data_IF_994084203834
#
_entry.id   IF_994084203834
#
_cell.length_a   1.000
_cell.length_b   1.000
_cell.length_c   1.000
_cell.angle_alpha   90.00
_cell.angle_beta   90.00
_cell.angle_gamma   90.00
#
_symmetry.space_group_name_H-M   'P 1'
#
loop_
_entity.id
_entity.type
_entity.pdbx_description
1 polymer ?
#
# COMPACT_ATOMS: atom_id res chain seq x y z
N UNK A 1 20.52 4.76 -6.73
CA UNK A 1 19.68 3.45 -6.89
C UNK A 1 20.18 2.43 -5.87
N UNK A 2 18.79 2.52 -4.91
CA UNK A 2 19.00 2.08 -3.80
C UNK A 2 18.96 0.27 -3.95
N UNK A 3 20.06 -0.20 -2.68
CA UNK A 3 20.67 -1.68 -2.83
C UNK A 3 18.97 -2.19 -2.60
N UNK A 4 18.13 -2.33 -2.21
CA UNK A 4 16.95 -2.59 -2.20
C UNK A 4 15.90 -3.09 -3.50
N UNK A 5 15.90 -2.06 -4.17
CA UNK A 5 15.44 -2.41 -5.58
C UNK A 5 15.77 -3.20 -6.60
N UNK A 6 17.02 -3.09 -6.46
CA UNK A 6 17.76 -3.93 -7.14
C UNK A 6 17.43 -5.63 -6.91
N UNK A 7 16.75 -6.07 -5.76
CA UNK A 7 16.84 -7.44 -5.23
C UNK A 7 15.43 -7.40 -5.50
N UNK A 8 14.12 -6.33 -5.89
CA UNK A 8 12.84 -6.68 -5.75
C UNK A 8 12.31 -7.09 -7.18
N UNK A 9 11.09 -8.05 -7.14
CA UNK A 9 10.62 -8.35 -8.19
C UNK A 9 10.18 -7.10 -9.31
N UNK A 10 10.11 -5.69 -8.80
CA UNK A 10 10.16 -5.25 -9.75
C UNK A 10 11.22 -4.33 -10.27
N UNK A 11 12.30 -4.21 -9.68
CA UNK A 11 13.39 -3.26 -9.61
C UNK A 11 13.12 -1.96 -8.95
N UNK A 12 12.13 -1.59 -8.39
CA UNK A 12 11.27 -0.87 -7.53
C UNK A 12 11.46 -0.81 -6.53
N UNK A 13 11.12 0.06 -5.23
CA UNK A 13 10.72 0.12 -4.47
C UNK A 13 8.97 -0.10 -3.91
N UNK A 14 8.43 -0.23 -5.02
CA UNK A 14 6.77 -0.28 -5.10
C UNK A 14 6.58 -2.04 -5.81
N UNK A 15 5.47 -1.83 -5.47
CA UNK A 15 4.79 -3.16 -6.58
C UNK A 15 4.20 -3.32 -7.89
N UNK A 16 5.37 -1.96 -8.43
CA UNK A 16 5.09 -1.83 -10.09
C UNK A 16 6.57 -1.67 -10.57
N UNK A 17 6.67 -1.61 -11.74
CA UNK A 17 8.29 -1.51 -12.55
C UNK A 17 7.95 -0.18 -13.13
N UNK A 18 6.69 0.85 -13.14
CA UNK A 18 6.78 2.12 -13.48
C UNK A 18 8.02 3.11 -13.32
N UNK A 19 8.87 2.94 -14.39
CA UNK A 19 10.32 3.66 -13.81
C UNK A 19 10.03 4.88 -13.48
N UNK A 20 8.88 5.80 -14.02
CA UNK A 20 9.18 7.54 -12.96
C UNK A 20 8.61 7.02 -11.28
N UNK A 21 8.61 5.84 -10.98
CA UNK A 21 7.66 6.03 -9.83
C UNK A 21 8.92 4.98 -8.71
N UNK A 22 10.01 4.30 -9.43
CA UNK A 22 10.95 2.97 -9.24
C UNK A 22 11.41 3.54 -7.91
N UNK A 23 12.28 4.87 -7.56
CA UNK A 23 12.35 4.94 -6.44
C UNK A 23 11.05 6.24 -5.19
N UNK A 24 10.30 6.08 -5.79
CA UNK A 24 9.49 7.07 -5.01
C UNK A 24 8.51 6.14 -4.01
N UNK A 25 8.25 6.39 -2.76
CA UNK A 25 6.86 4.97 -2.41
C UNK A 25 5.34 5.64 -3.27
N UNK A 26 5.19 4.87 -3.15
CA UNK A 26 3.77 4.61 -3.68
C UNK A 26 2.73 5.07 -2.75
N UNK A 27 2.12 6.01 -2.37
CA UNK A 27 1.25 5.73 -1.38
C UNK A 27 -0.34 5.96 -1.60
N UNK A 28 -0.93 5.83 -2.94
CA UNK A 28 -2.52 6.37 -3.32
C UNK A 28 -2.25 5.53 -4.65
N UNK A 29 -3.61 4.92 -4.52
CA UNK A 29 -3.81 4.45 -6.52
C UNK A 29 -5.32 5.42 -6.36
N UNK A 30 -4.98 5.68 -7.63
CA UNK A 30 -6.32 6.30 -8.44
C UNK A 30 -7.20 6.01 -9.07
N UNK A 31 -7.83 5.23 -9.12
CA UNK A 31 -8.93 4.85 -10.59
C UNK A 31 -9.68 5.76 -11.04
N UNK A 32 -10.02 5.60 -12.49
CA UNK A 32 -10.68 7.11 -12.93
C UNK A 32 -11.78 6.28 -13.98
N UNK A 33 -13.34 6.38 -13.77
CA UNK A 33 -14.60 5.86 -15.11
C UNK A 33 -15.31 6.69 -15.20
N UNK A 34 -15.82 7.10 -16.36
CA UNK A 34 -16.19 7.94 -16.92
C UNK A 34 -18.28 7.20 -16.90
N UNK A 35 -18.47 5.89 -17.04
CA UNK A 35 -19.88 5.56 -16.38
C UNK A 35 -19.72 4.12 -16.55
N UNK A 36 -18.66 3.13 -16.10
CA UNK A 36 -18.93 2.09 -16.30
C UNK A 36 -19.27 1.86 -14.63
N UNK A 37 -19.95 0.53 -14.42
CA UNK A 37 -20.31 -0.16 -13.02
C UNK A 37 -19.39 -0.03 -11.91
N UNK A 38 -19.45 0.76 -10.74
CA UNK A 38 -19.13 0.88 -9.67
C UNK A 38 -18.07 -0.28 -9.52
N UNK A 39 -18.96 -1.55 -9.65
CA UNK A 39 -17.95 -3.23 -8.77
C UNK A 39 -16.74 -3.05 -9.80
N UNK A 40 -16.88 -3.07 -11.13
CA UNK A 40 -15.48 -3.08 -11.90
C UNK A 40 -14.30 -2.31 -11.81
N UNK A 41 -14.51 -1.12 -11.47
CA UNK A 41 -13.23 0.04 -10.23
C UNK A 41 -13.16 -0.19 -9.01
N UNK A 42 -14.21 -0.89 -8.56
CA UNK A 42 -13.83 -1.81 -6.91
C UNK A 42 -12.68 -2.98 -7.73
N UNK A 43 -12.81 -3.49 -8.08
CA UNK A 43 -12.33 -5.02 -8.45
C UNK A 43 -11.06 -4.62 -9.21
N UNK A 44 -10.75 -3.62 -9.81
CA UNK A 44 -9.72 -3.01 -10.59
C UNK A 44 -8.51 -2.47 -9.76
N UNK A 45 -8.90 -1.41 -8.67
CA UNK A 45 -8.37 -1.16 -7.67
C UNK A 45 -7.84 -1.89 -6.30
N UNK A 46 -9.39 -2.61 -6.09
CA UNK A 46 -8.82 -3.90 -5.60
C UNK A 46 -7.31 -4.48 -5.68
N UNK A 47 -7.23 -5.18 -6.84
CA UNK A 47 -6.42 -5.85 -7.68
C UNK A 47 -4.60 -5.45 -7.26
N UNK A 48 -4.92 -3.76 -7.44
CA UNK A 48 -3.49 -3.05 -7.30
C UNK A 48 -3.52 -3.23 -5.94
N UNK A 49 -4.05 -2.63 -5.02
CA UNK A 49 -3.54 -2.70 -3.30
C UNK A 49 -3.72 -4.68 -3.01
N UNK A 50 -3.99 -5.38 -3.28
CA UNK A 50 -4.14 -6.44 -3.15
C UNK A 50 -2.38 -6.57 -3.40
N UNK A 51 -1.80 -6.54 -4.63
CA UNK A 51 -0.35 -6.53 -5.31
C UNK A 51 0.61 -5.67 -4.38
N UNK A 52 -0.46 -4.28 -3.71
CA UNK A 52 0.79 -3.56 -3.15
C UNK A 52 1.06 -4.38 -1.85
N UNK A 53 0.03 -5.45 -1.10
CA UNK A 53 0.03 -5.98 -0.05
C UNK A 53 1.13 -7.15 -0.23
N UNK A 54 0.67 -8.19 -1.31
CA UNK A 54 1.53 -9.02 -1.65
C UNK A 54 3.22 -8.24 -1.67
N UNK A 55 3.38 -7.48 -2.75
CA UNK A 55 4.60 -6.80 -2.28
C UNK A 55 5.47 -6.18 -0.89
N UNK A 56 5.02 -5.87 0.23
CA UNK A 56 5.08 -5.11 1.28
C UNK A 56 5.42 -6.04 2.21
N UNK A 57 4.52 -7.12 1.99
CA UNK A 57 4.41 -8.75 2.76
C UNK A 57 6.17 -9.56 2.55
N UNK A 58 6.32 -9.55 1.07
CA UNK A 58 7.39 -10.02 0.54
C UNK A 58 8.40 -9.09 0.83
N UNK A 59 8.84 -7.91 1.07
CA UNK A 59 9.50 -6.89 1.42
C UNK A 59 10.31 -7.05 2.65
N UNK A 60 9.05 -6.78 3.21
CA UNK A 60 9.68 -7.59 5.06
C UNK A 60 10.17 -8.76 5.73
N UNK A 61 9.48 -9.57 4.52
CA UNK A 61 9.94 -10.95 4.42
C UNK A 61 11.79 -11.08 4.19
N UNK A 62 12.06 -10.20 3.30
CA UNK A 62 13.47 -9.88 3.00
C UNK A 62 14.15 -9.22 3.62
N UNK A 63 13.54 -7.92 4.41
CA UNK A 63 14.76 -7.58 5.55
C UNK A 63 15.05 -8.58 7.03
N UNK A 64 13.64 -9.10 7.51
CA UNK A 64 13.83 -10.13 8.54
C UNK A 64 15.01 -10.89 8.50
N UNK A 65 14.77 -11.82 6.97
CA UNK A 65 16.09 -12.73 6.37
C UNK A 65 17.31 -12.22 6.45
N UNK A 66 17.87 -10.56 5.89
CA UNK A 66 18.89 -10.50 6.03
C UNK A 66 19.57 -9.81 7.62
N UNK A 67 18.34 -9.90 8.24
CA UNK A 67 18.94 -9.26 9.29
C UNK A 67 18.98 -10.36 10.89
N UNK A 68 18.90 -11.49 10.26
CA UNK A 68 18.83 -12.95 10.52
C UNK A 68 20.69 -13.21 11.40
N UNK A 69 21.27 -13.54 12.61
CA UNK A 69 22.41 -14.16 12.48
C UNK A 69 22.34 -15.64 12.20
N UNK A 70 23.69 -15.67 11.78
CA UNK A 70 23.64 -17.64 11.60
C UNK A 70 23.76 -18.10 13.18
N UNK A 71 22.41 -18.68 13.11
CA UNK A 71 22.16 -19.54 13.78
C UNK A 71 21.12 -21.17 13.43
N UNK A 72 21.32 -22.10 14.17
CA UNK A 72 20.54 -23.22 14.05
C UNK A 72 19.53 -23.37 14.95
N UNK A 73 18.59 -22.99 15.06
CA UNK A 73 16.83 -23.68 15.10
C UNK A 73 17.10 -24.69 14.04
N UNK A 74 15.68 -25.12 14.37
CA UNK A 74 15.04 -26.12 13.14
C UNK A 74 14.13 -25.71 12.49
N UNK A 75 13.88 -26.31 11.74
CA UNK A 75 13.39 -26.04 10.08
C UNK A 75 11.47 -25.22 10.71
N UNK A 76 10.80 -26.03 11.05
CA UNK A 76 9.49 -25.54 11.73
C UNK A 76 9.31 -24.26 12.28
N UNK A 77 10.17 -24.38 13.55
CA UNK A 77 10.01 -22.92 14.59
C UNK A 77 10.58 -21.59 13.43
N UNK A 78 11.30 -21.99 12.50
CA UNK A 78 11.42 -20.69 11.96
C UNK A 78 10.46 -19.92 10.91
N UNK A 79 9.69 -20.78 10.36
CA UNK A 79 8.48 -20.21 9.56
C UNK A 79 7.41 -19.99 10.75
N UNK A 80 7.24 -20.52 11.69
CA UNK A 80 6.55 -19.89 12.32
C UNK A 80 6.80 -18.28 13.20
N UNK A 81 8.56 -18.42 13.88
CA UNK A 81 8.80 -16.68 13.72
C UNK A 81 8.81 -15.95 12.46
N UNK A 82 9.30 -16.07 11.70
CA UNK A 82 9.31 -15.37 10.39
C UNK A 82 7.88 -15.11 9.83
N UNK A 83 6.94 -15.81 9.78
CA UNK A 83 5.36 -15.45 9.73
C UNK A 83 4.94 -14.41 11.32
N UNK A 84 5.30 -14.87 11.67
CA UNK A 84 4.71 -13.94 13.70
C UNK A 84 5.40 -12.52 13.36
N UNK A 85 6.78 -12.66 12.72
CA UNK A 85 7.94 -11.14 12.77
C UNK A 85 7.05 -10.40 11.27
N UNK A 86 6.70 -11.09 10.62
CA UNK A 86 5.79 -10.67 9.27
C UNK A 86 4.04 -9.78 9.24
N UNK A 87 3.88 -11.15 9.97
CA UNK A 87 2.35 -9.97 10.79
C UNK A 87 2.07 -9.27 11.71
N UNK A 88 3.53 -9.13 12.20
CA UNK A 88 3.61 -8.09 13.73
C UNK A 88 4.08 -7.02 12.64
N UNK A 89 4.95 -6.39 11.82
CA UNK A 89 4.88 -5.85 11.21
C UNK A 89 4.16 -5.26 10.27
N UNK A 90 3.19 -6.13 9.12
CA UNK A 90 2.22 -5.65 8.48
C UNK A 90 1.21 -5.29 9.24
N UNK A 91 0.73 -5.38 10.49
CA UNK A 91 -0.22 -5.30 11.73
C UNK A 91 0.16 -3.75 12.06
N UNK A 92 1.42 -3.19 11.78
CA UNK A 92 1.33 -2.14 11.96
C UNK A 92 0.75 -0.70 11.03
N UNK A 93 0.87 -1.26 9.97
CA UNK A 93 0.43 -0.31 8.64
C UNK A 93 -1.06 -0.56 8.85
N UNK A 94 -1.94 0.34 9.13
CA UNK A 94 -3.76 0.70 9.54
C UNK A 94 -4.65 -0.08 8.24
N UNK A 95 -4.34 0.45 7.11
CA UNK A 95 -4.69 0.32 5.79
C UNK A 95 -3.37 1.13 4.70
N UNK A 96 -4.16 0.63 3.43
CA UNK A 96 -3.68 1.46 2.22
C UNK A 96 -5.05 2.23 1.50
N UNK A 97 -4.56 3.65 1.12
CA UNK A 97 -6.19 4.16 0.42
C UNK A 97 -6.27 4.03 -0.87
N UNK A 98 -7.11 4.21 -1.28
CA UNK A 98 -7.51 4.19 -3.24
C UNK A 98 -8.14 5.11 -3.32
N UNK A 99 -8.54 5.89 -4.47
CA UNK A 99 -9.77 6.68 -5.05
C UNK A 99 -9.98 6.21 -6.08
N UNK A 100 -11.68 6.24 -6.19
CA UNK A 100 -11.73 5.81 -7.46
C UNK A 100 -13.00 7.17 -7.57
N UNK A 101 -12.64 7.37 -8.38
CA UNK A 101 -13.41 8.64 -9.57
C UNK A 101 -14.60 7.96 -10.91
N UNK A 102 -15.44 8.74 -10.14
CA UNK A 102 -16.51 7.60 -11.30
C UNK A 102 -17.55 8.76 -12.05
N UNK A 103 -17.29 9.26 -13.15
CA UNK A 103 -17.58 11.13 -13.63
C UNK A 103 -17.37 11.94 -12.82
N UNK A 104 -17.66 12.80 -11.76
CA UNK A 104 -17.74 13.51 -11.19
C UNK A 104 -17.49 13.26 -9.90
N UNK A 105 -17.77 12.16 -9.29
CA UNK A 105 -18.15 11.67 -7.81
C UNK A 105 -16.82 11.27 -7.43
N UNK A 106 -15.86 11.43 -6.37
CA UNK A 106 -15.01 11.03 -5.75
C UNK A 106 -14.77 10.03 -4.65
N UNK A 107 -14.81 9.17 -4.49
CA UNK A 107 -15.19 7.62 -3.50
C UNK A 107 -13.35 7.29 -2.70
N UNK A 108 -13.82 7.59 -1.66
CA UNK A 108 -12.24 7.06 -1.16
C UNK A 108 -12.57 5.37 -1.13
N UNK A 109 -11.63 4.54 -1.12
CA UNK A 109 -11.14 3.07 -0.73
C UNK A 109 -10.27 2.95 -0.14
N UNK A 110 -9.89 2.16 1.14
CA UNK A 110 -9.51 1.65 1.92
C UNK A 110 -9.15 -0.14 2.02
N UNK A 111 -7.56 -0.33 2.37
CA UNK A 111 -7.39 -2.00 2.10
C UNK A 111 -6.68 -2.25 3.01
N UNK A 112 -7.07 -3.48 4.22
CA UNK A 112 -6.65 -3.58 5.10
C UNK A 112 -5.46 -5.39 4.78
N UNK A 113 -4.86 -5.65 5.86
CA UNK A 113 -4.60 -7.08 5.47
C UNK A 113 -4.51 -7.60 6.84
N UNK A 114 -5.32 -8.54 7.06
CA UNK A 114 -4.99 -9.08 8.09
C UNK A 114 -5.42 -10.76 7.57
N UNK A 115 -4.56 -12.13 8.54
CA UNK A 115 -4.46 -13.52 8.10
C UNK A 115 -3.91 -13.64 6.86
N UNK A 116 -3.08 -12.93 6.23
CA UNK A 116 -2.93 -13.25 4.25
C UNK A 116 -3.58 -13.03 3.78
N UNK A 117 -4.51 -12.43 4.08
CA UNK A 117 -5.88 -11.71 3.11
C UNK A 117 -5.77 -10.39 3.24
N UNK A 118 -6.05 -9.91 1.83
CA UNK A 118 -6.34 -8.55 2.16
C UNK A 118 -7.87 -8.28 1.69
N UNK A 119 -8.50 -7.50 2.54
CA UNK A 119 -9.85 -7.24 2.05
C UNK A 119 -9.98 -5.30 1.97
N UNK A 120 -11.43 -5.60 0.98
CA UNK A 120 -11.09 -4.36 0.33
C UNK A 120 -12.56 -2.76 1.00
N UNK A 121 -12.30 -2.39 1.53
CA UNK A 121 -13.64 -1.55 2.20
C UNK A 121 -14.30 -0.55 1.02
N UNK A 122 -15.35 -0.31 0.40
CA UNK A 122 -15.30 0.68 -0.48
C UNK A 122 -16.27 1.66 0.59
N UNK A 123 -15.38 2.90 0.54
CA UNK A 123 -16.15 4.15 1.53
C UNK A 123 -16.86 4.93 0.88
N UNK A 124 -17.02 6.21 1.32
CA UNK A 124 -17.92 7.00 0.98
C UNK A 124 -17.54 7.96 0.22
N UNK A 125 -18.42 8.42 -0.98
CA UNK A 125 -18.04 9.87 -1.98
C UNK A 125 -17.91 10.44 -0.56
N UNK A 126 -16.33 11.47 -0.46
CA UNK A 126 -15.69 12.60 0.13
C UNK A 126 -16.05 13.92 -0.67
N UNK A 127 -16.80 14.04 -1.97
CA UNK A 127 -16.93 15.02 -2.89
C UNK A 127 -16.91 14.77 -4.18
N UNK A 128 -17.46 15.87 -4.65
CA UNK A 128 -17.98 15.61 -6.46
C UNK A 128 -17.31 17.24 -6.75
N UNK A 129 -17.38 17.28 -8.62
CA UNK A 129 -16.51 18.15 -9.10
C UNK A 129 -17.94 19.04 -9.62
N UNK A 130 -18.98 19.06 -8.95
CA UNK A 130 -20.08 20.04 -9.33
C UNK A 130 -20.68 20.60 -8.58
N UNK A 131 -19.80 21.14 -7.56
CA UNK A 131 -20.01 22.28 -6.67
C UNK A 131 -18.45 23.02 -6.28
N UNK A 132 -18.39 24.11 -5.89
CA UNK A 132 -17.46 24.64 -5.64
C UNK A 132 -16.96 23.74 -3.78
N UNK A 133 -17.96 23.99 -3.02
CA UNK A 133 -17.57 23.39 -2.11
C UNK A 133 -17.38 21.72 -1.93
N UNK A 134 -17.78 21.29 -2.59
CA UNK A 134 -17.32 19.54 -3.34
C UNK A 134 -15.97 19.86 -3.82
N UNK A 135 -15.79 20.40 -3.92
CA UNK A 135 -14.37 20.97 -4.97
C UNK A 135 -13.39 21.08 -3.91
N UNK A 136 -13.70 22.21 -3.17
CA UNK A 136 -12.45 22.38 -1.82
C UNK A 136 -12.37 20.79 -0.96
N UNK A 137 -13.95 19.87 -0.77
CA UNK A 137 -13.44 18.50 -0.07
C UNK A 137 -13.03 17.77 -0.48
N UNK A 138 -13.00 17.64 -2.05
CA UNK A 138 -12.10 16.71 -2.81
C UNK A 138 -10.45 16.89 -2.34
N UNK A 139 -10.17 18.88 -2.80
CA UNK A 139 -8.72 18.78 -2.22
C UNK A 139 -8.13 18.46 -0.87
N UNK A 140 -9.68 18.81 -0.07
CA UNK A 140 -9.34 18.10 1.27
C UNK A 140 -8.38 17.17 1.77
N UNK A 141 -9.62 16.56 1.33
CA UNK A 141 -9.51 14.94 1.68
C UNK A 141 -7.85 14.11 0.63
N UNK A 142 -7.45 14.44 -0.65
CA UNK A 142 -6.17 14.29 -1.03
C UNK A 142 -5.28 14.79 -0.46
N UNK A 143 -5.64 16.45 0.15
CA UNK A 143 -4.46 16.65 1.02
C UNK A 143 -4.34 15.75 2.63
N UNK A 144 -5.16 15.17 2.98
CA UNK A 144 -5.46 14.49 4.25
C UNK A 144 -4.22 13.20 3.68
N UNK A 145 -4.77 12.43 2.51
CA UNK A 145 -4.25 11.28 2.19
C UNK A 145 -2.83 11.61 2.05
N UNK A 146 -2.35 12.92 1.37
CA UNK A 146 -1.15 12.87 1.36
C UNK A 146 -0.30 13.38 3.06
N UNK A 147 -0.91 13.71 3.42
CA UNK A 147 -0.16 13.69 4.82
C UNK A 147 -0.48 12.21 5.97
N UNK A 148 -1.27 11.35 5.68
CA UNK A 148 -1.31 10.09 6.07
C UNK A 148 0.31 9.33 5.11
N UNK A 149 0.41 9.34 3.94
CA UNK A 149 1.48 9.03 3.65
C UNK A 149 2.87 9.36 3.89
N UNK A 150 2.71 10.78 4.48
CA UNK A 150 4.12 11.76 4.96
C UNK A 150 4.09 11.08 6.30
N UNK A 151 3.17 10.82 7.07
CA UNK A 151 2.99 11.10 8.66
C UNK A 151 2.93 9.38 8.97
N UNK A 152 2.25 8.15 8.32
CA UNK A 152 2.13 6.84 8.56
C UNK A 152 2.58 5.97 7.68
N UNK A 153 2.63 6.09 6.36
CA UNK A 153 3.37 5.35 5.17
C UNK A 153 4.69 5.52 5.34
N UNK A 154 5.08 6.54 5.24
CA UNK A 154 6.41 6.78 4.86
C UNK A 154 7.63 6.09 6.14
N UNK A 155 7.52 6.51 7.00
CA UNK A 155 7.95 6.25 8.46
C UNK A 155 8.19 4.44 8.62
N UNK A 156 6.44 4.08 8.58
CA UNK A 156 5.98 2.31 8.02
C UNK A 156 7.29 1.96 7.28
N UNK A 157 7.20 2.69 5.68
CA UNK A 157 8.47 1.88 5.08
C UNK A 157 9.99 1.72 5.35
N UNK A 158 10.10 3.07 6.08
CA UNK A 158 11.97 2.99 6.53
C UNK A 158 11.64 2.39 7.41
N UNK A 159 11.18 1.91 8.46
CA UNK A 159 11.53 1.12 9.49
C UNK A 159 10.92 0.26 9.65
N UNK A 160 10.34 -0.59 8.20
CA UNK A 160 9.87 -2.09 8.32
C UNK A 160 10.46 -2.51 6.83
N UNK A 161 10.91 -1.91 5.63
CA UNK A 161 11.61 -2.13 4.55
C UNK A 161 12.84 -1.79 4.39
N UNK A 162 12.93 -0.34 4.12
CA UNK A 162 14.31 0.30 3.72
C UNK A 162 15.39 0.06 4.67
N UNK A 163 15.91 0.70 4.85
CA UNK A 163 17.24 1.04 5.94
C UNK A 163 17.19 2.73 6.32
N UNK A 164 16.82 2.79 7.85
CA UNK A 164 17.36 4.03 8.62
C UNK A 164 18.74 3.95 7.72
N UNK A 165 19.00 5.27 6.70
CA UNK A 165 20.61 6.17 6.92
C UNK A 165 21.14 6.79 7.84
#
# INVERSE_FOLDING_TARGET
MNKFSKTSPTLSINHTDFEPMQFRPFILSIETKKSEPGDMAQLQIGVWLASQWKFLRWAVKKKLQKQRPAHNLDAITYEEDEEEGISTALSKLPFIPGIIIQGNSWKLVISTYTDGKTTLWSGSVFGKTESLLDIYAIVAGIRELAAWGRDIYLPWLKKYILKLE
#
